data_IF_601724559030
#
_entry.id   IF_601724559030
#
_cell.length_a   1.000
_cell.length_b   1.000
_cell.length_c   1.000
_cell.angle_alpha   90.00
_cell.angle_beta   90.00
_cell.angle_gamma   90.00
#
_symmetry.space_group_name_H-M   'P 1'
#
loop_
_entity.id
_entity.type
_entity.pdbx_description
1 polymer ?
#
# COMPACT_ATOMS: atom_id res chain seq x y z
N UNK A 1 5.93 -15.05 6.16
CA UNK A 1 7.53 -14.76 6.35
C UNK A 1 7.68 -14.25 7.97
N UNK A 2 8.21 -15.14 9.00
CA UNK A 2 8.05 -14.54 10.38
C UNK A 2 9.56 -13.96 10.70
N UNK A 3 9.35 -12.75 9.92
CA UNK A 3 10.21 -11.64 10.42
C UNK A 3 9.93 -10.58 11.26
N UNK A 4 10.95 -11.28 12.62
CA UNK A 4 10.39 -10.58 13.69
C UNK A 4 11.45 -9.30 13.35
N UNK A 5 10.88 -7.94 13.44
CA UNK A 5 11.39 -6.95 14.03
C UNK A 5 11.41 -6.33 15.06
N UNK A 6 12.85 -6.63 15.59
CA UNK A 6 13.30 -6.33 17.20
C UNK A 6 13.81 -4.64 16.72
N UNK A 7 13.99 -3.99 18.29
CA UNK A 7 14.93 -2.41 18.00
C UNK A 7 15.80 -2.71 19.30
N UNK A 8 16.77 -2.05 18.79
CA UNK A 8 17.84 -2.00 20.17
C UNK A 8 18.38 -0.79 20.24
N UNK A 9 19.04 -0.38 21.04
CA UNK A 9 18.79 0.85 21.73
C UNK A 9 20.21 1.61 21.81
N UNK A 10 21.52 0.76 21.91
CA UNK A 10 22.87 1.19 21.19
C UNK A 10 24.06 0.30 20.48
N UNK A 11 23.84 -1.10 21.52
CA UNK A 11 24.70 -2.19 20.88
C UNK A 11 24.61 -2.89 19.51
N UNK A 12 25.26 -3.24 18.79
CA UNK A 12 24.58 -3.99 16.92
C UNK A 12 25.07 -5.17 17.75
N UNK A 13 23.62 -6.33 17.73
CA UNK A 13 23.77 -7.86 18.02
C UNK A 13 24.68 -8.17 16.44
N UNK A 14 24.90 -9.44 16.95
CA UNK A 14 25.50 -10.64 16.07
C UNK A 14 24.58 -10.50 14.70
N UNK A 15 24.89 -10.24 13.80
CA UNK A 15 24.18 -10.88 12.83
C UNK A 15 25.30 -11.01 11.06
N UNK A 16 24.89 -11.49 10.12
CA UNK A 16 25.50 -11.88 9.02
C UNK A 16 25.57 -10.58 7.74
N UNK A 17 25.21 -9.59 8.45
CA UNK A 17 24.50 -8.28 7.63
C UNK A 17 24.26 -7.26 8.58
N UNK A 18 25.38 -6.33 8.47
CA UNK A 18 25.00 -4.67 9.26
C UNK A 18 24.75 -3.58 8.05
N UNK A 19 24.03 -3.16 8.02
CA UNK A 19 23.62 -1.61 7.35
C UNK A 19 23.97 -1.08 7.90
N UNK A 20 24.69 0.41 7.32
CA UNK A 20 24.59 1.60 8.12
C UNK A 20 24.65 2.55 6.65
N UNK A 21 24.22 3.74 7.07
CA UNK A 21 23.73 4.76 6.64
C UNK A 21 24.65 6.37 6.70
N UNK A 22 24.79 6.82 5.81
CA UNK A 22 24.86 8.37 5.63
C UNK A 22 25.04 8.85 4.58
N UNK A 23 25.38 10.45 4.52
CA UNK A 23 24.62 11.45 3.83
C UNK A 23 26.07 11.94 3.28
N UNK A 24 26.06 12.36 1.79
CA UNK A 24 27.61 12.52 1.50
C UNK A 24 28.38 13.83 2.09
N UNK A 25 28.28 14.81 2.92
CA UNK A 25 28.65 15.57 4.01
C UNK A 25 28.82 14.82 4.87
N UNK A 26 28.55 13.58 5.35
CA UNK A 26 28.34 12.88 6.98
C UNK A 26 29.67 11.78 7.11
N UNK A 27 30.25 11.24 8.10
CA UNK A 27 31.05 10.53 8.36
C UNK A 27 30.09 9.20 8.09
N UNK A 28 30.83 8.13 7.69
CA UNK A 28 29.99 7.05 7.73
C UNK A 28 30.24 6.79 9.39
N UNK A 29 29.26 6.73 9.85
CA UNK A 29 29.52 6.27 11.73
C UNK A 29 29.39 4.69 11.53
N UNK A 30 29.50 4.05 12.70
CA UNK A 30 29.37 2.77 12.45
C UNK A 30 29.52 2.69 14.05
N UNK A 31 28.33 1.14 14.33
CA UNK A 31 28.36 1.22 15.93
C UNK A 31 30.24 0.59 16.75
N UNK A 32 29.72 0.32 18.04
CA UNK A 32 30.82 -0.03 19.15
C UNK A 32 31.24 -1.02 18.47
N UNK A 33 32.71 -1.16 18.36
CA UNK A 33 33.48 -2.63 17.83
C UNK A 33 33.71 -3.30 16.67
N UNK A 34 32.60 -2.57 15.60
CA UNK A 34 32.78 -2.49 13.87
C UNK A 34 33.62 -1.87 13.46
N UNK A 35 34.91 -2.97 12.89
CA UNK A 35 35.82 -1.24 12.22
C UNK A 35 35.48 -2.07 10.56
N UNK A 36 35.71 -1.37 9.68
CA UNK A 36 36.03 -1.14 8.24
C UNK A 36 37.86 -0.95 7.63
N UNK A 37 38.34 -1.89 7.12
CA UNK A 37 39.06 -0.83 6.18
C UNK A 37 39.04 0.53 5.65
N UNK A 38 40.32 1.35 5.90
CA UNK A 38 40.55 2.63 5.44
C UNK A 38 40.13 3.08 4.30
N UNK A 39 40.55 1.93 2.91
CA UNK A 39 39.63 2.25 1.63
C UNK A 39 38.72 1.97 1.56
N UNK A 40 37.87 1.00 2.39
CA UNK A 40 36.31 1.16 2.34
C UNK A 40 35.57 2.20 2.58
N UNK A 41 36.06 3.03 3.54
CA UNK A 41 35.34 3.96 4.11
C UNK A 41 35.97 5.16 2.62
N UNK A 42 36.74 5.13 2.70
CA UNK A 42 36.99 6.16 1.54
C UNK A 42 36.36 6.20 0.12
N UNK A 43 36.00 4.91 -0.20
CA UNK A 43 35.50 4.07 -1.45
C UNK A 43 33.88 4.53 -1.26
N UNK A 44 33.10 5.27 -0.37
CA UNK A 44 31.84 5.27 -0.14
C UNK A 44 31.66 6.76 -0.22
N UNK A 45 30.61 7.25 -1.06
CA UNK A 45 30.91 8.66 -1.07
C UNK A 45 29.54 9.47 -0.61
N UNK A 46 28.90 8.41 0.18
CA UNK A 46 27.24 8.92 0.51
C UNK A 46 25.55 8.96 -0.58
N UNK A 47 26.58 9.09 -1.83
CA UNK A 47 25.39 9.22 -2.89
C UNK A 47 24.44 8.47 -2.90
N UNK A 48 22.68 9.32 -3.01
CA UNK A 48 21.63 8.47 -3.16
C UNK A 48 21.63 7.34 -3.83
N UNK A 49 21.46 6.56 -2.73
CA UNK A 49 20.93 4.97 -3.48
C UNK A 49 22.55 3.89 -3.48
N UNK A 50 23.68 4.69 -3.25
CA UNK A 50 24.87 4.24 -3.25
C UNK A 50 24.84 2.86 -2.78
N UNK A 51 25.39 1.83 -2.77
CA UNK A 51 25.49 0.84 -1.88
C UNK A 51 26.59 0.01 -2.06
N UNK A 52 27.46 0.27 -0.98
CA UNK A 52 28.61 -0.49 -0.91
C UNK A 52 28.83 -1.60 0.46
N UNK A 53 28.66 -3.09 -0.33
CA UNK A 53 29.14 -3.66 0.20
C UNK A 53 30.87 -4.18 0.71
N UNK A 54 31.09 -4.53 2.30
CA UNK A 54 32.15 -4.66 2.23
C UNK A 54 32.27 -5.87 3.36
N UNK A 55 33.77 -6.90 4.00
CA UNK A 55 33.81 -7.55 5.05
C UNK A 55 34.16 -6.86 6.43
N UNK A 56 33.70 -6.90 7.17
CA UNK A 56 34.18 -6.39 8.51
C UNK A 56 35.72 -6.65 8.92
N UNK A 57 36.25 -5.72 9.62
CA UNK A 57 37.60 -6.16 10.02
C UNK A 57 37.62 -6.81 11.66
N UNK A 58 36.88 -6.39 12.46
CA UNK A 58 35.71 -6.83 13.80
C UNK A 58 34.79 -6.73 13.63
N UNK A 59 34.20 -7.07 14.88
CA UNK A 59 32.91 -6.68 15.44
C UNK A 59 31.53 -8.06 15.32
N UNK A 60 30.40 -7.47 15.47
CA UNK A 60 29.50 -8.63 15.56
C UNK A 60 28.62 -8.94 13.84
N UNK A 61 28.95 -7.97 13.22
CA UNK A 61 28.77 -8.32 11.80
C UNK A 61 30.18 -8.74 10.89
N UNK A 62 29.39 -9.86 9.62
CA UNK A 62 30.66 -10.61 9.02
C UNK A 62 30.63 -9.56 7.97
N UNK A 63 29.91 -8.73 7.52
CA UNK A 63 29.36 -8.04 6.55
C UNK A 63 29.24 -6.70 6.97
N UNK A 64 29.47 -5.89 6.05
CA UNK A 64 29.02 -4.43 6.28
C UNK A 64 28.41 -4.12 4.78
N UNK A 65 27.55 -2.98 4.84
CA UNK A 65 26.80 -2.33 3.61
C UNK A 65 26.35 -1.18 3.64
N UNK A 66 27.04 -0.86 3.55
CA UNK A 66 26.70 0.75 3.36
C UNK A 66 25.88 1.66 2.10
N UNK A 67 25.18 2.42 2.56
CA UNK A 67 23.67 3.16 2.17
C UNK A 67 24.02 4.25 2.14
N UNK A 68 23.68 5.07 0.70
CA UNK A 68 24.24 6.56 0.40
C UNK A 68 22.25 6.97 0.75
N UNK A 69 22.33 8.46 1.28
CA UNK A 69 21.07 9.08 1.27
C UNK A 69 21.22 10.33 0.96
N UNK A 70 22.35 10.65 0.11
CA UNK A 70 22.61 11.40 -0.48
C UNK A 70 23.01 13.00 -0.01
N UNK A 71 23.14 13.80 -0.35
CA UNK A 71 22.83 15.37 -0.03
C UNK A 71 22.22 15.40 1.56
N UNK A 72 22.63 16.06 3.02
CA UNK A 72 22.14 15.93 3.74
C UNK A 72 21.08 16.83 3.86
N UNK A 73 21.04 17.84 3.03
CA UNK A 73 19.70 18.55 2.82
C UNK A 73 18.20 17.57 2.51
N UNK A 74 18.54 16.90 1.31
CA UNK A 74 17.19 16.31 1.22
C UNK A 74 17.04 14.99 1.46
N UNK A 75 18.04 14.64 3.01
CA UNK A 75 17.87 12.95 3.32
C UNK A 75 16.56 13.51 4.04
N UNK A 76 15.43 12.55 3.54
CA UNK A 76 14.25 12.50 4.10
C UNK A 76 13.41 11.40 4.82
N UNK A 77 12.58 10.94 5.25
CA UNK A 77 11.51 9.64 5.30
C UNK A 77 11.73 8.72 4.20
N UNK A 78 11.35 9.25 2.87
CA UNK A 78 10.88 8.78 1.65
C UNK A 78 12.69 8.05 1.41
N UNK A 79 13.74 8.98 1.45
CA UNK A 79 14.77 8.72 1.33
C UNK A 79 15.27 7.32 2.13
N UNK A 80 15.07 7.55 3.08
CA UNK A 80 15.54 6.34 4.48
C UNK A 80 14.47 5.01 4.11
N UNK A 81 13.46 5.27 3.66
CA UNK A 81 12.10 3.90 3.39
C UNK A 81 13.26 3.27 2.28
N UNK A 82 13.99 4.15 0.74
CA UNK A 82 13.93 3.46 0.38
C UNK A 82 15.65 2.94 0.73
N UNK A 83 16.25 3.37 1.95
CA UNK A 83 17.30 2.41 1.99
C UNK A 83 16.84 1.53 2.77
N UNK A 84 15.79 1.29 3.73
CA UNK A 84 15.39 0.37 4.28
C UNK A 84 14.82 -1.06 3.18
N UNK A 85 14.57 -0.34 2.18
CA UNK A 85 14.22 -1.26 0.59
C UNK A 85 15.44 -1.89 0.40
N UNK A 86 16.56 -1.26 -0.03
CA UNK A 86 17.67 -2.02 -0.48
C UNK A 86 18.72 -2.74 0.45
N UNK A 87 18.40 -2.20 1.65
CA UNK A 87 18.99 -3.01 2.60
C UNK A 87 18.75 -4.57 2.88
N UNK A 88 16.86 -4.80 2.39
CA UNK A 88 16.01 -5.98 2.93
C UNK A 88 16.65 -7.14 1.02
N UNK A 89 16.86 -6.21 -0.36
CA UNK A 89 16.72 -6.76 -1.37
C UNK A 89 18.50 -7.23 -1.05
N UNK A 90 19.62 -6.33 -0.99
CA UNK A 90 20.84 -6.89 -0.78
C UNK A 90 21.07 -7.53 -0.09
N UNK A 91 20.27 -7.93 0.96
CA UNK A 91 20.12 -9.20 2.10
C UNK A 91 20.48 -10.66 1.80
N UNK A 92 18.66 -10.38 1.09
CA UNK A 92 18.47 -11.90 0.26
C UNK A 92 19.55 -12.25 -1.03
N UNK A 93 19.82 -10.89 -1.90
CA UNK A 93 21.19 -10.70 -2.53
C UNK A 93 22.20 -11.87 -2.14
N UNK A 94 22.81 -11.41 -1.27
CA UNK A 94 24.15 -11.81 -0.78
C UNK A 94 23.63 -12.95 0.54
N UNK A 95 22.84 -13.90 0.52
CA UNK A 95 22.46 -14.91 1.29
C UNK A 95 22.18 -14.84 3.33
N UNK A 96 22.25 -13.72 3.52
CA UNK A 96 22.05 -12.93 4.87
C UNK A 96 20.83 -13.81 5.24
N UNK A 97 20.99 -14.65 6.54
CA UNK A 97 20.25 -14.97 7.30
C UNK A 97 19.33 -14.18 8.37
N UNK A 98 19.90 -13.38 8.26
CA UNK A 98 19.82 -11.95 9.41
C UNK A 98 20.77 -10.86 8.81
N UNK A 99 20.03 -9.64 9.35
CA UNK A 99 20.46 -8.19 8.85
C UNK A 99 20.20 -7.27 10.21
N UNK A 100 20.94 -6.40 10.21
CA UNK A 100 20.62 -5.10 11.29
C UNK A 100 20.98 -4.24 10.14
N UNK A 101 19.99 -2.86 10.73
CA UNK A 101 20.19 -1.94 10.16
C UNK A 101 20.40 -1.11 11.29
N UNK A 102 21.27 -0.27 11.27
CA UNK A 102 21.63 1.06 12.25
C UNK A 102 21.49 1.91 12.00
N UNK A 103 20.85 2.79 12.87
CA UNK A 103 20.56 4.22 12.08
C UNK A 103 20.85 5.30 13.40
N UNK A 104 22.13 6.24 12.96
CA UNK A 104 23.12 6.79 13.98
C UNK A 104 22.04 8.52 14.03
N UNK A 105 22.36 8.50 15.00
CA UNK A 105 21.79 9.94 15.79
C UNK A 105 21.91 10.70 14.79
N UNK A 106 22.57 11.44 13.80
CA UNK A 106 22.99 11.88 12.69
C UNK A 106 22.15 12.33 11.78
N UNK A 107 21.40 10.39 11.21
CA UNK A 107 20.12 10.48 10.41
C UNK A 107 19.15 10.51 10.96
N UNK A 108 19.30 10.50 12.16
CA UNK A 108 17.52 10.22 12.82
C UNK A 108 17.43 12.19 12.86
N UNK A 109 18.21 12.72 13.23
CA UNK A 109 18.41 14.07 13.05
C UNK A 109 17.85 14.81 11.68
N UNK A 110 18.61 14.43 10.77
CA UNK A 110 18.23 14.73 9.23
C UNK A 110 16.85 14.49 9.12
N UNK A 111 16.10 13.30 8.95
CA UNK A 111 14.39 12.85 8.76
C UNK A 111 13.53 13.48 9.69
N UNK A 112 13.75 14.50 10.60
CA UNK A 112 12.98 14.89 11.42
C UNK A 112 12.97 14.18 13.11
N UNK A 113 14.03 13.30 13.25
CA UNK A 113 13.80 12.40 14.79
C UNK A 113 14.04 11.03 14.52
N UNK A 114 14.14 10.50 15.91
CA UNK A 114 14.01 9.01 15.65
C UNK A 114 12.76 8.08 15.49
N UNK A 115 11.56 8.91 15.67
CA UNK A 115 10.34 7.83 15.37
C UNK A 115 10.35 8.20 14.06
N UNK A 116 10.17 9.27 13.30
CA UNK A 116 10.37 9.24 12.03
C UNK A 116 10.66 8.17 11.69
N UNK A 117 12.47 8.17 11.97
CA UNK A 117 13.48 7.29 11.41
C UNK A 117 12.67 6.33 11.33
N UNK A 118 12.77 5.56 12.36
CA UNK A 118 12.19 3.84 12.76
C UNK A 118 10.74 3.58 12.01
N UNK A 119 10.06 4.44 11.56
CA UNK A 119 8.97 4.25 10.77
C UNK A 119 9.21 3.95 9.72
N UNK A 120 9.80 5.11 8.98
CA UNK A 120 10.58 5.16 7.23
C UNK A 120 11.14 3.52 7.26
N UNK A 121 12.21 3.42 8.03
CA UNK A 121 13.08 2.12 7.62
C UNK A 121 12.38 0.63 8.15
N UNK A 122 11.34 1.04 9.07
CA UNK A 122 10.24 -0.23 8.98
C UNK A 122 9.84 -0.41 7.53
N UNK A 123 8.93 0.37 7.41
CA UNK A 123 7.90 0.26 6.15
C UNK A 123 9.19 0.01 4.90
N UNK A 124 10.14 0.45 4.81
CA UNK A 124 11.25 0.22 3.81
C UNK A 124 11.49 -1.22 3.66
N UNK A 125 12.05 -1.88 5.02
CA UNK A 125 12.85 -3.17 4.94
C UNK A 125 11.84 -4.15 4.90
N UNK A 126 10.31 -3.99 5.74
CA UNK A 126 9.20 -4.71 4.90
C UNK A 126 9.03 -4.89 3.92
N UNK A 127 8.49 -3.72 3.07
CA UNK A 127 8.42 -3.32 1.47
C UNK A 127 9.17 -4.18 0.52
N UNK A 128 10.89 -3.96 0.88
CA UNK A 128 11.76 -4.13 0.51
C UNK A 128 11.95 -6.16 0.41
N UNK A 129 11.15 -6.60 1.57
CA UNK A 129 11.35 -8.45 1.48
C UNK A 129 9.87 -8.91 0.52
N UNK A 130 9.11 -8.00 -0.03
CA UNK A 130 8.17 -8.90 -0.80
C UNK A 130 8.42 -8.93 -2.08
N UNK A 131 8.43 -10.61 -2.53
CA UNK A 131 8.30 -11.31 -3.72
C UNK A 131 7.96 -12.23 -4.09
N UNK A 132 7.26 -12.21 -5.37
CA UNK A 132 6.09 -12.86 -5.83
C UNK A 132 6.79 -14.06 -6.27
N UNK A 133 6.83 -14.66 -5.25
CA UNK A 133 7.00 -16.28 -5.25
C UNK A 133 5.78 -17.62 -4.98
N UNK A 134 5.02 -16.91 -4.91
CA UNK A 134 3.82 -18.14 -4.58
C UNK A 134 2.81 -18.87 -5.42
N UNK A 135 3.27 -18.12 -6.84
CA UNK A 135 3.12 -18.76 -8.18
C UNK A 135 3.60 -19.94 -8.61
N UNK A 136 5.11 -19.60 -8.15
CA UNK A 136 6.15 -20.65 -8.62
C UNK A 136 5.87 -22.17 -8.12
N UNK A 137 5.64 -22.90 -9.48
CA UNK A 137 6.19 -24.56 -8.84
C UNK A 137 7.48 -24.62 -7.88
N UNK A 138 9.24 -23.86 -8.59
CA UNK A 138 10.02 -24.47 -7.66
C UNK A 138 10.21 -23.15 -7.09
N UNK A 139 9.36 -22.75 -5.72
CA UNK A 139 9.12 -21.94 -4.31
C UNK A 139 10.65 -22.22 -3.47
N UNK A 140 11.52 -20.85 -4.21
CA UNK A 140 12.42 -20.58 -3.54
C UNK A 140 11.66 -20.15 -1.70
N UNK A 141 13.18 -20.74 -0.84
CA UNK A 141 12.23 -20.32 0.60
C UNK A 141 13.24 -18.86 0.79
N UNK A 142 13.12 -17.55 1.49
CA UNK A 142 13.73 -16.65 1.07
C UNK A 142 15.16 -16.70 2.29
N UNK A 143 16.23 -16.51 2.06
CA UNK A 143 17.25 -16.43 2.91
C UNK A 143 17.04 -15.89 4.28
N UNK A 144 16.93 -14.31 3.96
CA UNK A 144 16.57 -13.11 5.17
C UNK A 144 14.99 -13.76 5.77
N UNK A 145 15.66 -14.63 7.14
CA UNK A 145 14.98 -14.25 8.77
C UNK A 145 14.45 -13.67 9.42
N UNK A 146 15.50 -12.59 9.70
CA UNK A 146 15.34 -11.95 11.09
C UNK A 146 15.91 -10.36 10.39
N UNK A 147 15.51 -8.83 10.24
CA UNK A 147 15.40 -7.87 10.23
C UNK A 147 15.58 -7.40 11.36
N UNK A 148 16.76 -6.65 12.02
CA UNK A 148 17.02 -5.95 13.32
C UNK A 148 16.92 -4.24 12.72
N UNK A 149 16.30 -3.80 13.47
CA UNK A 149 16.48 -2.23 13.24
C UNK A 149 16.97 -1.65 14.84
N UNK A 150 18.33 -0.89 14.69
CA UNK A 150 18.94 -0.23 15.83
C UNK A 150 18.42 1.10 15.86
N UNK A 151 18.22 2.22 16.79
CA UNK A 151 18.27 3.43 16.76
C UNK A 151 18.19 4.00 17.81
N UNK A 152 17.50 5.06 18.19
CA UNK A 152 17.67 6.34 19.51
C UNK A 152 16.25 5.83 20.65
N UNK A 153 16.71 4.94 21.34
CA UNK A 153 15.30 4.81 22.06
C UNK A 153 14.19 4.31 22.29
N UNK A 154 13.02 4.50 22.90
CA UNK A 154 11.96 4.27 23.03
C UNK A 154 10.99 5.10 22.07
N UNK A 155 11.43 6.06 21.12
CA UNK A 155 10.41 7.46 20.06
C UNK A 155 10.82 6.09 18.82
N UNK A 156 12.14 5.95 18.46
CA UNK A 156 12.90 4.88 17.30
C UNK A 156 11.68 3.45 17.55
N UNK A 157 11.76 2.96 18.53
CA UNK A 157 10.87 1.68 19.07
C UNK A 157 9.42 1.96 18.52
N UNK A 158 9.02 2.63 18.92
CA UNK A 158 7.32 3.03 18.51
C UNK A 158 7.15 3.38 16.64
N UNK A 159 8.01 4.30 16.54
CA UNK A 159 7.99 4.34 15.03
C UNK A 159 8.30 3.08 14.39
N UNK A 160 9.35 2.29 14.37
CA UNK A 160 9.45 0.96 13.94
C UNK A 160 8.48 0.32 14.19
N UNK A 161 7.68 0.28 15.00
CA UNK A 161 6.34 -0.80 15.09
C UNK A 161 4.96 -0.33 14.61
N UNK A 162 5.43 1.06 14.04
CA UNK A 162 4.17 1.85 13.10
C UNK A 162 4.32 1.61 11.78
N UNK A 163 5.55 1.49 11.52
CA UNK A 163 6.32 1.37 9.94
C UNK A 163 5.73 -0.03 9.68
N UNK A 164 6.55 -1.31 10.83
CA UNK A 164 5.97 -2.69 10.20
C UNK A 164 4.58 -2.53 9.55
N UNK A 165 3.87 -2.33 10.59
CA UNK A 165 2.52 -2.46 10.16
C UNK A 165 2.17 -2.11 8.90
N UNK A 166 2.19 -0.75 8.61
CA UNK A 166 2.34 -0.04 7.30
C UNK A 166 2.80 -0.96 6.14
N UNK A 167 4.15 -0.93 6.59
CA UNK A 167 4.55 -1.72 5.34
C UNK A 167 4.41 -3.38 5.55
N UNK A 168 3.89 -3.92 6.28
CA UNK A 168 3.13 -5.40 6.24
C UNK A 168 1.80 -4.94 5.08
N UNK A 169 0.85 -4.18 5.70
CA UNK A 169 -0.47 -3.48 4.83
C UNK A 169 0.03 -3.27 3.49
N UNK A 170 1.04 -2.60 3.32
CA UNK A 170 1.23 -2.19 2.20
C UNK A 170 1.53 -3.56 0.86
N UNK A 171 2.44 -4.45 1.76
CA UNK A 171 2.69 -5.90 0.97
C UNK A 171 1.66 -6.52 0.92
N UNK A 172 0.48 -6.96 1.68
CA UNK A 172 -1.13 -7.19 1.19
C UNK A 172 -1.47 -6.87 0.56
N UNK A 173 -1.83 -5.30 -0.20
CA UNK A 173 -2.03 -4.58 -0.63
C UNK A 173 -1.84 -5.08 -2.17
N UNK A 174 -0.44 -5.15 -2.50
CA UNK A 174 0.26 -5.59 -3.64
C UNK A 174 -0.02 -7.13 -3.88
N UNK A 175 -0.06 -7.89 -2.85
CA UNK A 175 -0.27 -9.48 -3.23
C UNK A 175 -1.63 -9.42 -3.35
N UNK A 176 -2.60 -8.70 -3.54
CA UNK A 176 -3.53 -8.82 -4.01
C UNK A 176 -3.80 -8.42 -5.17
N UNK A 177 -3.18 -7.14 -5.55
CA UNK A 177 -2.59 -6.42 -6.96
C UNK A 177 -2.54 -7.99 -7.90
N UNK A 178 -1.09 -8.40 -7.22
CA UNK A 178 -0.16 -9.38 -7.92
C UNK A 178 -0.95 -10.32 -8.46
N UNK A 179 -1.99 -10.74 -7.61
CA UNK A 179 -2.82 -12.20 -7.76
C UNK A 179 -3.87 -12.03 -9.04
N UNK A 180 -3.11 -13.18 -10.29
CA UNK A 180 -4.15 -13.26 -11.15
C UNK A 180 -5.82 -12.66 -10.88
N UNK A 181 -6.23 -12.47 -11.87
CA UNK A 181 -7.74 -12.50 -11.79
C UNK A 181 -8.31 -13.71 -11.81
N UNK A 182 -7.68 -15.21 -12.05
CA UNK A 182 -8.38 -16.01 -12.13
C UNK A 182 -8.70 -16.85 -10.32
N UNK A 183 -7.58 -16.12 -9.81
CA UNK A 183 -7.30 -16.26 -8.34
C UNK A 183 -7.99 -15.37 -7.37
N UNK A 184 -7.88 -14.24 -8.05
CA UNK A 184 -8.89 -12.87 -7.09
C UNK A 184 -10.04 -12.64 -8.01
N UNK A 185 -11.19 -13.29 -7.98
CA UNK A 185 -12.70 -13.04 -8.23
C UNK A 185 -12.86 -12.27 -7.29
N UNK A 186 -14.36 -11.73 -7.69
CA UNK A 186 -14.89 -11.05 -6.61
C UNK A 186 -15.40 -11.45 -4.98
N UNK A 187 -15.29 -12.89 -5.14
CA UNK A 187 -15.54 -13.76 -3.53
C UNK A 187 -14.63 -13.97 -3.36
N UNK A 188 -13.57 -14.21 -4.17
CA UNK A 188 -11.73 -14.16 -3.24
C UNK A 188 -11.65 -12.62 -2.46
N UNK A 189 -12.08 -11.55 -2.99
CA UNK A 189 -11.46 -10.48 -1.96
C UNK A 189 -12.78 -10.27 -1.26
N UNK A 190 -13.84 -10.76 -1.24
CA UNK A 190 -14.81 -10.88 -0.20
C UNK A 190 -14.50 -11.69 1.17
N UNK A 191 -13.36 -12.73 0.74
CA UNK A 191 -12.37 -13.72 1.79
C UNK A 191 -11.93 -13.28 2.51
N UNK A 192 -10.72 -12.48 1.47
CA UNK A 192 -9.38 -11.79 2.16
C UNK A 192 -10.19 -10.41 2.92
N UNK A 193 -11.27 -9.75 2.93
CA UNK A 193 -11.98 -9.21 3.90
C UNK A 193 -12.50 -9.48 4.71
N UNK A 194 -13.26 -10.60 5.01
CA UNK A 194 -13.35 -11.74 6.57
C UNK A 194 -12.34 -12.07 7.07
N UNK A 195 -10.81 -12.62 6.58
CA UNK A 195 -9.93 -12.67 6.93
C UNK A 195 -9.40 -11.30 7.73
N UNK A 196 -9.35 -10.12 7.72
CA UNK A 196 -8.77 -8.93 7.79
C UNK A 196 -10.23 -8.94 9.27
N UNK A 197 -11.31 -9.00 8.75
CA UNK A 197 -11.97 -8.99 10.50
C UNK A 197 -11.97 -9.57 11.34
N UNK A 198 -11.51 -11.14 11.18
CA UNK A 198 -11.55 -11.74 11.99
C UNK A 198 -10.22 -11.54 12.60
N UNK A 199 -9.62 -10.62 12.17
CA UNK A 199 -7.97 -10.22 13.05
C UNK A 199 -8.22 -9.39 14.15
N UNK A 200 -9.31 -8.76 14.44
CA UNK A 200 -9.55 -7.70 15.15
C UNK A 200 -11.14 -7.57 15.67
N UNK A 201 -11.52 -7.42 16.94
CA UNK A 201 -12.84 -7.48 17.24
C UNK A 201 -13.42 -5.47 17.02
N UNK A 202 -12.44 -4.71 16.63
CA UNK A 202 -12.62 -3.52 16.05
C UNK A 202 -13.25 -3.27 14.52
N UNK A 203 -13.11 -4.65 14.13
CA UNK A 203 -13.19 -4.44 12.41
C UNK A 203 -14.50 -5.67 12.55
N UNK A 204 -15.71 -4.44 11.73
CA UNK A 204 -16.99 -5.50 11.16
C UNK A 204 -17.11 -5.29 10.04
N UNK A 205 -17.10 -6.47 9.02
CA UNK A 205 -17.39 -6.88 8.21
C UNK A 205 -19.07 -7.32 7.19
N UNK A 206 -19.21 -6.78 6.75
CA UNK A 206 -20.59 -7.63 5.88
C UNK A 206 -20.08 -7.40 3.97
N UNK A 207 -20.92 -8.22 3.22
CA UNK A 207 -21.36 -8.32 1.99
C UNK A 207 -22.35 -8.70 1.51
N UNK A 208 -22.50 -7.24 0.81
CA UNK A 208 -24.05 -7.84 0.15
C UNK A 208 -23.94 -8.61 -1.34
N UNK A 209 -24.51 -9.04 -1.81
CA UNK A 209 -24.34 -9.89 -2.31
C UNK A 209 -25.77 -9.13 -3.84
N UNK A 210 -25.72 -9.59 -4.91
CA UNK A 210 -26.21 -9.37 -5.88
C UNK A 210 -27.79 -8.96 -5.51
N UNK A 211 -28.48 -10.06 -4.66
CA UNK A 211 -29.70 -10.14 -4.32
C UNK A 211 -30.07 -8.84 -3.30
N UNK A 212 -29.32 -8.57 -2.42
CA UNK A 212 -29.10 -7.58 -1.36
C UNK A 212 -29.04 -6.30 -1.86
N UNK A 213 -28.05 -6.14 -3.19
CA UNK A 213 -28.33 -4.73 -3.79
C UNK A 213 -28.96 -4.67 -4.65
N UNK A 214 -30.17 -5.69 -5.31
CA UNK A 214 -30.96 -5.37 -5.53
C UNK A 214 -31.90 -5.11 -5.03
N UNK A 215 -32.44 -5.30 -3.95
CA UNK A 215 -33.43 -4.52 -2.87
C UNK A 215 -33.04 -3.59 -2.62
N UNK A 216 -31.73 -2.74 -2.02
CA UNK A 216 -31.53 -1.26 -2.53
C UNK A 216 -31.19 -0.26 -3.64
N UNK A 217 -32.02 -1.49 -5.04
CA UNK A 217 -31.73 -0.48 -6.43
C UNK A 217 -30.52 0.30 -6.82
N UNK A 218 -29.46 -0.77 -6.53
CA UNK A 218 -27.95 -0.96 -7.51
C UNK A 218 -27.50 -0.94 -8.52
N UNK A 219 -28.46 -0.65 -9.43
CA UNK A 219 -28.90 -1.33 -10.93
C UNK A 219 -27.89 -0.23 -11.46
N UNK A 220 -26.82 0.52 -11.00
CA UNK A 220 -25.90 0.84 -12.18
C UNK A 220 -24.51 0.13 -11.75
N UNK A 221 -24.36 -0.46 -10.63
CA UNK A 221 -23.45 -1.55 -9.96
C UNK A 221 -23.64 -3.05 -10.66
N UNK A 222 -25.24 -3.52 -10.16
CA UNK A 222 -25.30 -4.82 -10.64
C UNK A 222 -25.61 -4.59 -12.72
N UNK A 223 -25.15 -3.24 -13.32
CA UNK A 223 -25.38 -3.82 -14.64
C UNK A 223 -24.11 -4.44 -15.09
N UNK A 224 -23.07 -4.13 -14.28
CA UNK A 224 -21.34 -4.19 -14.53
C UNK A 224 -21.53 -6.05 -14.61
N UNK A 225 -21.71 -6.06 -13.86
CA UNK A 225 -21.92 -7.67 -13.25
C UNK A 225 -22.67 -8.68 -14.05
N UNK A 226 -23.15 -8.12 -14.82
CA UNK A 226 -24.16 -8.75 -16.02
C UNK A 226 -23.54 -10.25 -17.22
N UNK A 227 -22.31 -9.51 -16.86
CA UNK A 227 -21.38 -10.06 -18.07
C UNK A 227 -20.56 -11.54 -17.46
N UNK A 228 -20.45 -11.60 -16.30
CA UNK A 228 -19.67 -12.29 -15.35
C UNK A 228 -20.54 -13.23 -15.00
N UNK A 229 -19.55 -14.76 -14.79
CA UNK A 229 -19.98 -16.10 -13.97
C UNK A 229 -19.93 -15.84 -12.49
N UNK A 230 -19.14 -14.82 -12.25
CA UNK A 230 -18.63 -14.22 -11.37
C UNK A 230 -19.47 -13.70 -10.63
N UNK A 231 -20.39 -13.91 -9.62
CA UNK A 231 -21.05 -12.80 -8.14
C UNK A 231 -20.70 -11.36 -8.29
N UNK A 232 -21.37 -10.00 -8.17
CA UNK A 232 -20.66 -9.54 -7.75
C UNK A 232 -20.94 -9.21 -5.97
N UNK A 233 -20.64 -8.03 -5.35
CA UNK A 233 -20.60 -7.87 -3.94
C UNK A 233 -20.18 -6.13 -3.84
N UNK A 234 -21.30 -5.99 -3.14
CA UNK A 234 -20.45 -4.52 -2.11
C UNK A 234 -19.74 -5.36 -0.81
N UNK A 235 -18.43 -4.82 -0.54
CA UNK A 235 -17.93 -5.24 0.67
C UNK A 235 -17.91 -3.89 1.25
N UNK A 236 -18.57 -3.98 2.65
CA UNK A 236 -18.09 -2.84 3.80
C UNK A 236 -17.65 -3.41 5.01
N UNK A 237 -16.08 -2.67 4.84
CA UNK A 237 -15.53 -2.91 6.54
C UNK A 237 -16.26 -1.55 7.67
N UNK A 238 -16.44 -2.08 8.80
CA UNK A 238 -16.32 -0.82 9.57
C UNK A 238 -15.12 -1.08 10.83
N UNK A 239 -14.25 0.00 10.76
CA UNK A 239 -13.77 -0.07 12.01
C UNK A 239 -13.93 1.10 13.28
N UNK A 240 -14.28 0.27 14.00
CA UNK A 240 -14.69 1.56 15.22
C UNK A 240 -13.56 1.23 16.47
N UNK A 241 -13.30 2.50 17.12
CA UNK A 241 -11.74 2.80 17.92
C UNK A 241 -13.07 2.39 19.43
N UNK A 242 -11.85 2.00 20.27
CA UNK A 242 -11.90 1.42 21.51
C UNK A 242 -12.41 2.92 22.10
N UNK A 243 -12.34 4.03 21.65
CA UNK A 243 -12.49 5.04 22.12
C UNK A 243 -13.81 6.05 21.31
N UNK A 244 -14.50 6.93 22.23
CA UNK A 244 -15.46 7.30 20.94
C UNK A 244 -14.83 8.38 20.13
N UNK A 245 -15.06 8.08 18.69
CA UNK A 245 -14.62 8.49 17.44
C UNK A 245 -14.93 9.87 17.56
N UNK A 246 -13.90 10.97 17.19
CA UNK A 246 -14.53 12.00 17.04
C UNK A 246 -14.83 12.52 15.32
N UNK A 247 -14.71 11.25 15.06
CA UNK A 247 -15.05 11.35 13.20
C UNK A 247 -15.25 10.68 12.51
N UNK A 248 -16.08 10.10 11.73
CA UNK A 248 -16.32 9.00 10.81
C UNK A 248 -15.71 9.63 9.30
N UNK A 249 -14.92 8.41 8.58
CA UNK A 249 -14.39 8.46 7.49
C UNK A 249 -14.84 7.66 6.77
N UNK A 250 -15.57 7.40 5.15
CA UNK A 250 -15.90 6.94 4.33
C UNK A 250 -14.56 6.19 2.99
N UNK A 251 -13.69 5.43 3.02
CA UNK A 251 -13.10 5.06 2.19
C UNK A 251 -13.70 4.05 1.07
N UNK A 252 -13.78 4.40 -0.24
CA UNK A 252 -14.58 3.94 -1.39
C UNK A 252 -13.51 3.17 -2.24
N UNK A 253 -13.49 2.15 -2.57
CA UNK A 253 -12.29 1.50 -3.65
C UNK A 253 -12.61 0.73 -4.93
N UNK A 254 -12.61 0.90 -6.03
CA UNK A 254 -12.93 0.23 -7.38
C UNK A 254 -12.44 -1.03 -6.88
N UNK A 255 -13.16 -2.24 -7.18
CA UNK A 255 -12.72 -3.52 -7.11
C UNK A 255 -13.52 -4.47 -8.03
N UNK A 256 -12.51 -3.82 -9.63
CA UNK A 256 -12.79 -4.48 -10.68
C UNK A 256 -11.95 -5.87 -10.68
N UNK A 257 -11.98 -6.74 -10.44
CA UNK A 257 -11.09 -7.82 -9.92
C UNK A 257 -10.12 -8.22 -11.65
N UNK A 258 -11.20 -8.41 -12.50
CA UNK A 258 -10.93 -8.00 -14.01
C UNK A 258 -11.79 -7.26 -15.07
N UNK A 259 -10.91 -6.35 -15.95
CA UNK A 259 -11.91 -5.56 -16.97
C UNK A 259 -11.48 -5.55 -18.48
N UNK A 260 -12.10 -6.29 -18.45
CA UNK A 260 -12.02 -6.59 -20.58
C UNK A 260 -13.34 -5.31 -21.33
N UNK A 261 -13.08 -4.60 -20.63
CA UNK A 261 -14.15 -3.53 -21.12
C UNK A 261 -15.45 -4.01 -21.11
N UNK A 262 -15.92 -5.27 -21.41
CA UNK A 262 -17.30 -5.44 -21.73
C UNK A 262 -17.53 -5.77 -23.05
N UNK A 263 -19.12 -5.71 -23.63
CA UNK A 263 -19.28 -5.09 -24.94
C UNK A 263 -17.81 -4.55 -26.05
N UNK A 264 -17.61 -2.97 -25.06
CA UNK A 264 -16.66 -2.11 -25.87
C UNK A 264 -14.83 -2.64 -25.43
N UNK A 265 -14.94 -3.78 -25.86
CA UNK A 265 -13.68 -4.24 -25.53
C UNK A 265 -12.62 -4.28 -25.74
N UNK A 266 -11.42 -4.08 -25.09
CA UNK A 266 -10.24 -3.57 -25.12
C UNK A 266 -9.64 -4.11 -25.92
N UNK A 267 -8.29 -3.56 -26.28
CA UNK A 267 -6.98 -3.97 -27.24
C UNK A 267 -6.64 -4.90 -26.38
N UNK A 268 -5.94 -6.66 -27.08
CA UNK A 268 -5.70 -7.38 -26.43
C UNK A 268 -4.05 -7.14 -25.52
N UNK A 269 -3.41 -6.11 -26.09
CA UNK A 269 -2.22 -5.48 -25.73
C UNK A 269 -2.53 -5.22 -24.57
N UNK A 270 -1.80 -5.94 -23.39
CA UNK A 270 -1.69 -5.30 -22.05
C UNK A 270 -3.03 -5.57 -21.17
N UNK A 271 -4.02 -6.14 -22.03
CA UNK A 271 -5.13 -6.77 -21.32
C UNK A 271 -4.89 -7.51 -20.05
N UNK A 272 -3.96 -8.32 -19.65
CA UNK A 272 -3.17 -8.85 -18.55
C UNK A 272 -3.20 -7.96 -17.38
N UNK A 273 -2.75 -6.52 -17.54
CA UNK A 273 -2.86 -5.28 -16.35
C UNK A 273 -3.86 -5.07 -16.02
N UNK A 274 -4.93 -5.72 -16.26
CA UNK A 274 -6.48 -5.07 -15.97
C UNK A 274 -6.69 -6.12 -14.80
N UNK A 275 -5.68 -7.26 -14.31
CA UNK A 275 -5.97 -7.78 -13.24
C UNK A 275 -5.49 -6.66 -12.17
N UNK A 276 -4.93 -5.32 -12.19
CA UNK A 276 -4.79 -4.35 -11.19
C UNK A 276 -6.00 -3.33 -11.05
N UNK A 277 -7.24 -3.28 -11.92
CA UNK A 277 -8.08 -2.93 -12.08
C UNK A 277 -9.14 -2.70 -10.89
N UNK A 278 -8.62 -3.60 -9.52
CA UNK A 278 -9.10 -3.69 -8.44
C UNK A 278 -8.09 -2.92 -7.01
N UNK A 279 -7.30 -2.59 -7.71
CA UNK A 279 -6.18 -1.44 -7.16
C UNK A 279 -6.83 -0.60 -6.00
N UNK A 280 -7.93 0.08 -6.06
CA UNK A 280 -8.54 0.91 -5.51
C UNK A 280 -9.11 0.08 -3.94
N UNK A 281 -9.98 -0.99 -4.71
CA UNK A 281 -10.03 -1.84 -3.36
C UNK A 281 -8.86 -2.31 -2.58
N UNK A 282 -8.55 -2.77 -2.96
CA UNK A 282 -6.60 -3.08 -2.62
C UNK A 282 -5.68 -2.19 -1.39
N UNK A 283 -6.71 -1.04 -1.72
CA UNK A 283 -5.70 -0.37 -0.69
C UNK A 283 -6.55 0.12 0.13
N UNK A 284 -7.94 -0.16 0.00
CA UNK A 284 -9.34 0.03 0.68
C UNK A 284 -8.94 -1.84 1.82
N UNK A 285 -8.18 -2.44 1.73
CA UNK A 285 -8.20 -3.54 2.14
C UNK A 285 -6.80 -3.64 2.93
N UNK A 286 -6.13 -3.23 2.33
CA UNK A 286 -4.86 -2.41 3.07
C UNK A 286 -4.71 -1.47 4.03
N UNK A 287 -5.57 -0.50 4.03
CA UNK A 287 -5.93 0.15 5.00
C UNK A 287 -6.36 -0.46 6.50
N UNK A 288 -7.63 -1.43 6.09
CA UNK A 288 -7.93 -2.55 7.32
C UNK A 288 -7.17 -3.38 7.45
N UNK A 289 -6.65 -3.56 7.04
CA UNK A 289 -5.23 -4.51 7.22
C UNK A 289 -4.02 -4.13 8.44
N UNK A 290 -4.11 -2.61 7.89
CA UNK A 290 -3.09 -1.36 9.03
C UNK A 290 -4.39 -1.90 10.51
N UNK A 291 -5.41 -1.05 10.37
CA UNK A 291 -6.54 -0.88 11.45
C UNK A 291 -6.90 -1.52 12.09
N UNK A 292 -6.65 -3.16 11.78
CA UNK A 292 -6.54 -4.57 12.85
C UNK A 292 -5.55 -4.44 13.87
N UNK A 293 -4.97 -3.42 13.76
CA UNK A 293 -3.29 -3.36 14.16
C UNK A 293 -2.99 -2.14 15.09
N UNK A 294 -3.34 -1.33 14.25
CA UNK A 294 -3.67 0.16 15.08
C UNK A 294 -4.83 1.06 15.49
N UNK A 295 -4.58 1.56 16.75
CA UNK A 295 -5.49 2.22 17.18
C UNK A 295 -5.49 3.70 17.23
N UNK A 296 -6.35 3.88 16.16
CA UNK A 296 -6.63 5.65 15.40
C UNK A 296 -7.95 5.34 15.68
N UNK A 297 -7.87 7.39 16.48
CA UNK A 297 -9.22 7.73 17.18
C UNK A 297 -10.21 8.17 16.36
N UNK A 298 -10.70 7.91 15.49
CA UNK A 298 -11.96 7.93 14.17
C UNK A 298 -12.42 6.59 13.65
N UNK A 299 -13.73 6.75 13.24
CA UNK A 299 -14.27 5.48 12.72
C UNK A 299 -14.10 5.51 11.61
N UNK A 300 -13.84 4.65 11.03
CA UNK A 300 -13.45 4.36 9.09
C UNK A 300 -14.56 3.27 8.56
N UNK A 301 -15.12 3.66 7.52
CA UNK A 301 -15.69 2.43 7.23
C UNK A 301 -14.97 2.96 5.52
N UNK A 302 -14.88 1.15 4.90
CA UNK A 302 -14.33 0.65 3.50
C UNK A 302 -15.50 0.51 3.05
N UNK A 303 -15.60 0.50 2.23
CA UNK A 303 -16.31 0.26 0.88
C UNK A 303 -16.18 -0.30 -0.39
N UNK A 304 -15.75 -1.47 -0.79
CA UNK A 304 -15.35 -1.86 -1.82
C UNK A 304 -16.14 -2.62 -2.76
N UNK A 305 -17.36 -2.09 -3.86
CA UNK A 305 -17.79 -2.34 -4.70
C UNK A 305 -16.87 -3.11 -5.89
N UNK A 306 -17.13 -4.45 -6.18
CA UNK A 306 -16.47 -5.73 -6.72
C UNK A 306 -17.49 -6.42 -7.59
N UNK A 307 -16.73 -6.58 -8.73
CA UNK A 307 -17.38 -7.18 -9.97
C UNK A 307 -16.04 -7.66 -11.29
N UNK A 308 -16.46 -8.57 -11.82
CA UNK A 308 -15.58 -8.22 -13.00
C UNK A 308 -16.71 -7.89 -14.36
N UNK A 309 -15.59 -7.14 -15.12
CA UNK A 309 -16.39 -6.84 -16.37
C UNK A 309 -16.37 -7.45 -17.83
N UNK A 310 -16.55 -8.26 -18.15
CA UNK A 310 -16.44 -9.53 -19.12
C UNK A 310 -17.46 -9.08 -20.22
N UNK A 311 -17.19 -9.77 -21.78
CA UNK A 311 -18.02 -9.74 -22.64
C UNK A 311 -19.09 -11.24 -22.54
N UNK A 312 -20.29 -10.92 -22.67
CA UNK A 312 -21.44 -11.99 -22.36
C UNK A 312 -22.61 -11.62 -23.26
N UNK A 313 -22.97 -12.71 -23.34
CA UNK A 313 -24.53 -12.49 -24.07
C UNK A 313 -25.48 -11.74 -22.89
N UNK A 314 -25.15 -11.70 -22.15
CA UNK A 314 -25.88 -11.17 -20.95
C UNK A 314 -25.84 -9.77 -20.50
N UNK A 315 -24.68 -9.27 -21.19
CA UNK A 315 -23.35 -8.21 -20.68
C UNK A 315 -24.47 -6.59 -21.03
N UNK A 316 -24.23 -5.63 -20.53
CA UNK A 316 -24.81 -4.88 -20.36
C UNK A 316 -24.13 -4.09 -22.03
N UNK A 317 -25.15 -2.97 -22.51
CA UNK A 317 -24.64 -3.14 -23.96
C UNK A 317 -24.50 -1.35 -23.98
N UNK A 318 -23.23 -0.68 -24.90
CA UNK A 318 -23.71 0.65 -25.21
C UNK A 318 -24.67 1.17 -25.61
N UNK A 319 -25.52 2.19 -24.90
CA UNK A 319 -27.04 2.80 -25.38
C UNK A 319 -27.39 2.27 -24.12
N UNK A 320 -27.89 1.12 -23.18
CA UNK A 320 -28.01 0.79 -22.19
C UNK A 320 -28.94 1.87 -21.27
N UNK A 321 -29.81 2.18 -20.70
CA UNK A 321 -29.92 3.03 -19.71
C UNK A 321 -30.43 2.30 -18.42
N UNK A 322 -29.64 2.58 -17.41
CA UNK A 322 -29.61 1.92 -16.03
C UNK A 322 -30.31 2.89 -14.77
N UNK A 323 -30.87 2.49 -14.21
CA UNK A 323 -30.73 3.32 -13.02
C UNK A 323 -29.89 2.92 -11.31
N UNK A 324 -29.59 4.01 -11.29
CA UNK A 324 -28.60 3.79 -9.83
C UNK A 324 -29.66 3.76 -8.85
N UNK A 325 -28.93 3.82 -7.16
CA UNK A 325 -29.56 3.59 -5.98
C UNK A 325 -30.27 5.16 -5.61
N UNK A 326 -29.52 6.00 -6.47
CA UNK A 326 -30.13 7.35 -5.69
C UNK A 326 -31.30 7.36 -6.48
N UNK A 327 -31.97 6.73 -7.78
CA UNK A 327 -32.84 6.59 -8.71
C UNK A 327 -32.62 7.64 -10.07
N UNK A 328 -31.18 8.25 -9.84
CA UNK A 328 -30.67 8.49 -11.35
C UNK A 328 -30.57 7.88 -12.59
N UNK A 329 -30.73 7.64 -13.79
CA UNK A 329 -30.95 7.28 -14.90
C UNK A 329 -29.32 7.61 -15.44
N UNK A 330 -28.91 6.17 -15.73
CA UNK A 330 -27.47 6.40 -16.93
C UNK A 330 -27.80 5.74 -18.17
N UNK A 331 -27.23 6.82 -19.20
CA UNK A 331 -27.11 5.99 -20.49
C UNK A 331 -25.60 5.66 -20.04
N UNK A 332 -25.67 4.20 -20.56
CA UNK A 332 -24.11 3.70 -20.79
C UNK A 332 -23.94 3.34 -22.06
N UNK A 333 -22.66 4.55 -22.34
CA UNK A 333 -22.34 4.99 -23.97
C UNK A 333 -21.51 3.82 -23.97
N UNK A 334 -20.32 3.84 -22.77
CA UNK A 334 -19.21 2.86 -22.93
C UNK A 334 -19.44 2.20 -21.74
N UNK A 335 -18.85 0.29 -22.08
CA UNK A 335 -19.24 -0.03 -21.26
C UNK A 335 -17.62 -0.71 -20.44
N UNK A 336 -16.85 0.32 -21.06
CA UNK A 336 -15.50 0.07 -20.40
C UNK A 336 -14.54 1.15 -20.18
N UNK A 337 -16.19 2.22 -19.35
CA UNK A 337 -16.54 3.09 -18.16
C UNK A 337 -17.32 1.81 -17.01
N UNK A 338 -16.70 1.05 -17.03
CA UNK A 338 -17.63 0.62 -15.67
C UNK A 338 -17.25 0.81 -14.22
N UNK A 339 -16.04 1.10 -14.11
CA UNK A 339 -15.34 1.71 -12.52
C UNK A 339 -16.32 2.92 -11.87
N UNK A 340 -16.83 3.79 -13.16
CA UNK A 340 -17.83 4.65 -12.14
C UNK A 340 -18.99 4.58 -12.03
N UNK A 341 -19.73 3.62 -12.58
CA UNK A 341 -21.07 2.98 -12.79
C UNK A 341 -20.35 2.03 -11.16
N UNK A 342 -19.62 1.08 -10.76
CA UNK A 342 -20.31 0.22 -9.44
C UNK A 342 -19.88 1.35 -8.52
N UNK A 343 -18.73 2.66 -8.42
CA UNK A 343 -18.34 3.87 -7.68
C UNK A 343 -19.83 4.63 -7.18
N UNK A 344 -20.92 4.72 -8.09
CA UNK A 344 -22.03 5.58 -7.70
C UNK A 344 -22.64 5.09 -7.23
N UNK A 345 -23.02 3.71 -7.22
CA UNK A 345 -24.02 2.79 -6.19
C UNK A 345 -23.21 3.00 -4.67
N UNK A 346 -21.95 2.35 -4.67
CA UNK A 346 -21.19 2.55 -3.59
C UNK A 346 -20.91 3.77 -2.96
N UNK A 347 -20.97 5.27 -3.54
CA UNK A 347 -21.01 6.40 -3.02
C UNK A 347 -22.63 6.70 -2.40
N UNK A 348 -23.17 6.53 -3.31
CA UNK A 348 -24.66 6.67 -2.66
C UNK A 348 -25.10 5.90 -1.51
N UNK A 349 -24.62 4.72 -1.33
CA UNK A 349 -24.72 3.88 -0.31
C UNK A 349 -23.80 4.14 0.98
N UNK A 350 -22.59 4.92 0.66
CA UNK A 350 -21.63 5.48 1.51
C UNK A 350 -22.73 6.95 2.06
N UNK A 351 -22.92 7.82 1.24
CA UNK A 351 -23.81 8.49 1.97
C UNK A 351 -25.51 8.21 2.55
N UNK A 352 -26.20 7.31 1.99
CA UNK A 352 -27.49 7.09 2.18
C UNK A 352 -27.30 6.04 3.89
N UNK A 353 -26.39 4.99 3.96
CA UNK A 353 -26.42 4.13 4.74
C UNK A 353 -25.34 4.45 5.95
N UNK A 354 -23.81 4.87 4.92
CA UNK A 354 -22.82 5.00 6.52
C UNK A 354 -22.80 6.17 7.02
N UNK A 355 -23.34 7.71 6.37
CA UNK A 355 -23.45 8.91 6.96
C UNK A 355 -22.02 9.73 7.33
N UNK A 356 -20.93 9.68 6.65
CA UNK A 356 -19.25 10.05 6.89
C UNK A 356 -19.87 11.30 7.12
N UNK A 357 -18.20 12.23 8.04
CA UNK A 357 -17.91 12.99 8.23
C UNK A 357 -17.28 13.93 6.45
N UNK A 358 -16.54 12.53 5.47
CA UNK A 358 -16.05 13.01 4.20
C UNK A 358 -16.01 11.31 3.81
N UNK A 359 -15.91 11.47 2.38
CA UNK A 359 -15.77 10.46 1.66
C UNK A 359 -14.69 10.57 0.55
N UNK A 360 -13.47 9.75 0.92
CA UNK A 360 -12.93 9.74 -0.36
C UNK A 360 -12.73 8.46 -1.16
N UNK A 361 -12.66 8.43 -2.48
CA UNK A 361 -13.08 7.28 -3.37
C UNK A 361 -11.54 7.05 -3.81
N UNK A 362 -10.83 5.98 -4.19
CA UNK A 362 -9.67 5.61 -4.72
C UNK A 362 -9.91 4.54 -6.03
N UNK A 363 -9.72 4.58 -7.04
CA UNK A 363 -10.00 3.87 -7.96
C UNK A 363 -8.24 4.21 -9.56
N UNK A 364 -8.53 3.22 -10.42
CA UNK A 364 -7.87 2.90 -11.42
C UNK A 364 -9.05 3.18 -12.60
N UNK A 365 -8.97 4.84 -12.61
CA UNK A 365 -10.39 5.29 -12.94
C UNK A 365 -9.91 5.98 -14.68
N UNK A 366 -8.98 6.09 -14.85
CA UNK A 366 -9.22 6.44 -16.19
C UNK A 366 -7.35 6.24 -17.24
N UNK A 367 -7.80 6.14 -18.13
CA UNK A 367 -5.98 6.25 -19.05
C UNK A 367 -5.78 7.26 -19.36
N UNK A 368 -6.76 8.54 -19.00
CA UNK A 368 -6.32 9.99 -19.08
C UNK A 368 -5.55 10.70 -17.98
N UNK A 369 -5.48 10.26 -17.03
CA UNK A 369 -4.85 10.70 -15.28
C UNK A 369 -3.47 10.21 -16.08
N UNK A 370 -2.91 8.97 -16.26
CA UNK A 370 -1.34 9.03 -17.24
C UNK A 370 -0.72 9.77 -17.80
N UNK A 371 -1.88 10.19 -18.87
CA UNK A 371 -0.81 11.09 -19.75
C UNK A 371 -1.07 12.18 -19.14
N UNK A 372 -1.35 12.81 -18.30
CA UNK A 372 -1.75 14.19 -17.46
C UNK A 372 -0.35 14.11 -16.92
N UNK A 373 -0.54 13.29 -15.62
CA UNK A 373 0.52 12.80 -14.42
C UNK A 373 1.38 11.71 -14.22
N UNK A 374 1.77 11.14 -15.41
CA UNK A 374 2.76 10.00 -15.55
C UNK A 374 2.25 8.79 -14.18
N UNK A 375 3.27 7.89 -14.17
CA UNK A 375 2.77 6.53 -13.12
C UNK A 375 3.68 7.26 -11.63
N UNK A 376 3.55 8.55 -11.36
CA UNK A 376 4.82 8.65 -9.91
C UNK A 376 3.52 10.07 -9.35
N UNK A 377 2.50 10.67 -9.78
CA UNK A 377 1.54 11.07 -9.44
C UNK A 377 0.44 10.58 -9.47
N UNK A 378 -0.60 10.67 -7.82
CA UNK A 378 -2.34 10.74 -8.01
C UNK A 378 -2.57 11.76 -8.34
N UNK A 379 -3.87 11.54 -9.39
CA UNK A 379 -4.46 12.79 -9.62
C UNK A 379 -5.88 12.98 -8.30
N UNK A 380 -6.04 14.17 -7.74
CA UNK A 380 -6.97 14.09 -6.91
C UNK A 380 -8.10 15.15 -7.57
N UNK A 381 -9.32 14.82 -7.44
CA UNK A 381 -10.34 15.46 -7.78
C UNK A 381 -11.73 15.93 -5.88
N UNK A 382 -12.27 17.00 -6.25
CA UNK A 382 -13.49 16.70 -5.14
C UNK A 382 -13.61 18.05 -4.99
N UNK A 383 -14.97 18.08 -4.42
CA UNK A 383 -16.00 19.19 -3.91
C UNK A 383 -15.27 20.07 -2.93
N UNK A 384 -14.27 19.19 -1.91
CA UNK A 384 -13.82 19.91 -0.62
C UNK A 384 -12.40 20.73 -0.85
N UNK A 385 -12.21 21.86 -0.83
CA UNK A 385 -10.66 21.93 -1.03
C UNK A 385 -9.44 21.67 -0.08
N UNK A 386 -10.20 21.50 1.27
CA UNK A 386 -9.32 21.68 2.42
C UNK A 386 -8.94 20.12 2.27
N UNK A 387 -9.75 18.96 2.23
CA UNK A 387 -9.73 17.56 2.10
C UNK A 387 -8.85 17.20 1.31
N UNK A 388 -8.82 17.80 -0.08
CA UNK A 388 -7.76 17.62 -1.17
C UNK A 388 -6.56 18.66 -0.54
N UNK A 389 -5.98 19.12 0.30
CA UNK A 389 -5.15 19.63 0.87
C UNK A 389 -4.46 19.34 1.94
N UNK A 390 -5.45 18.67 2.36
CA UNK A 390 -5.09 17.20 3.50
C UNK A 390 -4.60 16.08 2.30
N UNK A 391 -5.01 15.64 1.60
CA UNK A 391 -4.65 14.60 1.10
C UNK A 391 -2.83 14.71 0.42
N UNK A 392 -2.97 16.16 -0.32
CA UNK A 392 -1.62 16.62 -1.34
C UNK A 392 -0.32 16.46 0.11
N UNK A 393 -0.94 16.79 1.01
CA UNK A 393 0.30 16.77 2.39
C UNK A 393 0.42 15.47 2.76
N UNK A 394 -0.39 14.83 3.07
CA UNK A 394 -0.56 13.32 3.56
C UNK A 394 0.65 12.47 2.71
N UNK A 395 0.40 12.86 1.02
CA UNK A 395 0.88 12.30 0.32
C UNK A 395 2.54 13.01 0.48
N UNK A 396 2.51 14.13 0.37
CA UNK A 396 3.94 14.52 0.88
C UNK A 396 4.76 13.62 1.87
N UNK A 397 4.07 13.72 2.43
CA UNK A 397 4.46 13.24 4.24
C UNK A 397 4.76 11.75 3.92
N UNK A 398 4.53 11.16 3.55
CA UNK A 398 4.29 9.66 3.06
C UNK A 398 5.30 9.21 1.93
N UNK A 399 5.38 10.48 1.06
CA UNK A 399 5.92 9.54 -0.45
C UNK A 399 5.31 9.11 -1.59
N UNK A 400 3.83 9.02 -1.21
CA UNK A 400 2.94 9.20 -2.36
C UNK A 400 2.41 10.46 -2.75
N UNK A 401 3.04 10.61 -3.54
CA UNK A 401 2.55 12.09 -4.08
C UNK A 401 1.10 12.36 -4.87
N UNK A 402 0.54 13.36 -4.30
CA UNK A 402 -0.72 13.19 -5.24
C UNK A 402 -0.75 15.13 -5.53
N UNK A 403 -1.80 14.98 -6.81
CA UNK A 403 -2.06 16.39 -7.19
C UNK A 403 -2.88 16.83 -7.87
N UNK A 404 -3.56 17.96 -7.36
CA UNK A 404 -4.53 18.45 -7.73
C UNK A 404 -5.16 19.12 -8.73
N UNK A 405 -6.52 18.48 -9.78
CA UNK A 405 -7.09 18.54 -10.85
C UNK A 405 -8.15 19.09 -10.56
N UNK A 406 -8.68 19.88 -11.66
CA UNK A 406 -9.93 20.84 -11.54
C UNK A 406 -11.09 19.73 -11.63
N UNK A 407 -12.09 20.07 -10.80
CA UNK A 407 -14.13 20.27 -11.63
C UNK A 407 -13.98 20.84 -12.25
N UNK A 408 -14.31 21.24 -13.53
CA UNK A 408 -14.59 22.30 -14.53
C UNK A 408 -16.19 22.20 -14.19
#
# INVERSE_FOLDING_TARGET
MNLTIQSAAKACPKTDLLVVLATEEGKLELPDGVKLAPLAKKAFGGEFREARLTDSLSGPAARVLAIGLGKRKDADTERLRRAGAIAAKKAEKVRAGSLVIWCSPAIEKAVGGAEAAGDALAQGAVMGTYAMGFLKSDKKKPYLKRITLSGGGAPFRRGAKHGDVLGRANCFTRRLQDTPGNLMRPRDLVREARKIAGKSTAIRMKALDEKAMGALGMGSLLSVSKGSSEPAYLIHLSYKPKRKAKKKLCVVGKGLTFDAGGISLKPSAKMDEMKYDMSGGAAVLGLFHALAELDLPVEVHGLVPTSENLPDGKANKPGDVVTAMNGKTIEVLNTDAEGRLILADALCYAEKKVKPDAIVDLATLTGAVIVALGHELTGVMGSDEKLQDALVASGKATGEAVWKLPLL
#
